data_IF_445864116417
#
_entry.id   IF_445864116417
#
_cell.length_a   1.000
_cell.length_b   1.000
_cell.length_c   1.000
_cell.angle_alpha   90.00
_cell.angle_beta   90.00
_cell.angle_gamma   90.00
#
_symmetry.space_group_name_H-M   'P 1'
#
loop_
_entity.id
_entity.type
_entity.pdbx_description
1 polymer ?
#
# COMPACT_ATOMS: atom_id res chain seq x y z
N UNK A 1 -19.05 4.52 12.53
CA UNK A 1 -18.05 5.21 13.07
C UNK A 1 -18.33 6.68 12.15
N UNK A 2 -18.17 6.50 10.84
CA UNK A 2 -18.25 7.45 10.22
C UNK A 2 -19.71 7.76 9.22
N UNK A 3 -20.58 6.76 9.17
CA UNK A 3 -21.86 6.53 8.57
C UNK A 3 -22.42 7.64 10.20
N UNK A 4 -22.27 7.02 10.93
CA UNK A 4 -23.22 7.39 12.47
C UNK A 4 -22.89 9.30 12.23
N UNK A 5 -21.83 10.23 11.97
CA UNK A 5 -21.40 11.14 11.08
C UNK A 5 -22.41 11.40 10.38
N UNK A 6 -23.02 11.16 9.39
CA UNK A 6 -22.97 11.77 8.37
C UNK A 6 -22.49 11.43 7.19
N UNK A 7 -21.68 11.20 7.55
CA UNK A 7 -20.78 10.59 5.80
C UNK A 7 -21.47 9.55 5.22
N UNK A 8 -21.32 9.30 3.82
CA UNK A 8 -21.55 8.28 3.11
C UNK A 8 -20.02 7.57 3.39
N UNK A 9 -20.01 6.31 3.46
CA UNK A 9 -18.75 5.14 3.64
C UNK A 9 -18.68 3.98 3.48
N UNK A 10 -17.91 4.21 2.36
CA UNK A 10 -17.45 3.12 1.25
C UNK A 10 -16.07 2.41 1.86
N UNK A 11 -16.38 0.53 2.05
CA UNK A 11 -14.80 -0.22 2.59
C UNK A 11 -15.27 -0.52 1.04
N UNK A 12 -13.55 -1.45 0.66
CA UNK A 12 -13.04 -2.05 -0.80
C UNK A 12 -12.45 -3.05 -0.11
N UNK A 13 -12.63 -4.12 -0.63
CA UNK A 13 -11.54 -5.35 -0.14
C UNK A 13 -10.14 -5.28 -1.23
N UNK A 14 -9.23 -4.93 -0.38
CA UNK A 14 -8.21 -5.16 -1.36
C UNK A 14 -7.37 -5.83 -2.38
N UNK A 15 -7.07 -6.30 -3.13
CA UNK A 15 -6.66 -7.12 -4.06
C UNK A 15 -6.40 -8.64 -3.34
N UNK A 16 -6.85 -9.49 -3.54
CA UNK A 16 -6.46 -10.70 -2.87
C UNK A 16 -6.83 -11.25 -1.35
N UNK A 17 -8.02 -10.02 -1.17
CA UNK A 17 -8.51 -10.46 0.15
C UNK A 17 -9.86 -10.43 0.11
N UNK A 18 -10.76 -10.64 1.10
CA UNK A 18 -11.89 -10.69 1.71
C UNK A 18 -13.09 -11.41 0.56
N UNK A 19 -13.58 -10.49 -0.36
CA UNK A 19 -14.50 -11.15 -1.33
C UNK A 19 -13.40 -11.16 -2.73
N UNK A 20 -12.64 -10.69 -2.52
CA UNK A 20 -11.60 -11.00 -3.70
C UNK A 20 -10.75 -11.89 -3.43
N UNK A 21 -10.36 -12.22 -2.34
CA UNK A 21 -9.95 -14.38 -2.69
C UNK A 21 -10.37 -15.00 -2.44
N UNK A 22 -9.91 -16.33 -2.97
CA UNK A 22 -9.79 -17.23 -3.46
C UNK A 22 -10.21 -18.47 -2.01
N UNK A 23 -9.03 -18.39 -1.43
CA UNK A 23 -8.75 -18.62 -0.29
C UNK A 23 -7.63 -18.10 0.87
N UNK A 24 -7.80 -18.26 1.80
CA UNK A 24 -6.22 -17.76 2.88
C UNK A 24 -4.57 -17.50 2.24
N UNK A 25 -5.15 -18.30 1.42
CA UNK A 25 -3.37 -18.34 0.66
C UNK A 25 -3.69 -17.20 -0.68
N UNK A 26 -4.22 -16.90 -0.79
CA UNK A 26 -4.58 -15.48 -2.80
C UNK A 26 -3.62 -14.57 -2.61
N UNK A 27 -3.36 -13.88 -1.70
CA UNK A 27 -2.49 -13.16 -1.20
C UNK A 27 -1.14 -13.37 -1.06
N UNK A 28 -0.82 -13.88 -0.35
CA UNK A 28 0.47 -14.70 -0.33
C UNK A 28 0.66 -15.71 -2.03
N UNK A 29 0.14 -15.82 -2.38
CA UNK A 29 0.31 -16.86 -4.00
C UNK A 29 0.66 -16.13 -4.85
N UNK A 30 -0.43 -14.65 -4.78
CA UNK A 30 -0.31 -13.31 -5.34
C UNK A 30 1.04 -12.84 -5.52
N UNK A 31 1.74 -12.44 -4.24
CA UNK A 31 2.71 -11.75 -4.30
C UNK A 31 4.25 -12.93 -4.53
N UNK A 32 4.63 -14.15 -4.10
CA UNK A 32 5.14 -15.06 -5.01
C UNK A 32 4.54 -15.25 -6.47
N UNK A 33 3.56 -15.12 -6.97
CA UNK A 33 3.60 -15.01 -8.77
C UNK A 33 4.10 -13.92 -9.27
N UNK A 34 4.20 -12.75 -8.32
CA UNK A 34 4.45 -10.89 -8.72
C UNK A 34 6.13 -11.35 -8.84
N UNK A 35 6.44 -12.10 -7.30
CA UNK A 35 7.80 -12.15 -7.89
C UNK A 35 8.57 -12.58 -9.40
N UNK A 36 7.90 -13.69 -9.67
CA UNK A 36 7.85 -14.75 -10.94
C UNK A 36 7.70 -14.07 -11.75
N UNK A 37 6.73 -13.88 -12.34
CA UNK A 37 6.45 -12.87 -13.48
C UNK A 37 6.83 -11.67 -13.56
N UNK A 38 5.94 -10.86 -12.39
CA UNK A 38 5.84 -9.29 -12.74
C UNK A 38 4.50 -8.90 -13.42
N UNK A 39 3.83 -9.75 -13.99
CA UNK A 39 2.43 -9.18 -14.27
C UNK A 39 1.39 -8.56 -13.42
N UNK A 40 1.99 -8.83 -12.23
CA UNK A 40 0.66 -7.66 -11.49
C UNK A 40 1.17 -7.07 -10.38
N UNK A 41 0.84 -6.11 -9.87
CA UNK A 41 1.39 -5.55 -8.65
C UNK A 41 1.04 -5.66 -7.35
N UNK A 42 0.79 -6.98 -6.78
CA UNK A 42 -0.26 -6.94 -5.67
C UNK A 42 0.13 -6.66 -4.04
N UNK A 43 0.92 -6.03 -4.66
CA UNK A 43 1.33 -5.27 -2.82
C UNK A 43 0.36 -4.30 -2.39
N UNK A 44 1.02 -3.22 -3.42
CA UNK A 44 0.60 -1.79 -3.37
C UNK A 44 -0.44 -1.08 -4.56
N UNK A 45 0.52 -1.19 -5.86
CA UNK A 45 -0.79 -0.11 -6.94
C UNK A 45 -1.84 -1.16 -7.55
N UNK A 46 -2.23 -2.12 -7.43
CA UNK A 46 -3.16 -2.49 -8.01
C UNK A 46 -4.25 -2.37 -7.35
N UNK A 47 -4.05 -1.97 -5.95
CA UNK A 47 -5.31 -1.53 -5.14
C UNK A 47 -5.31 -0.01 -5.31
N UNK A 48 -4.24 0.45 -5.12
CA UNK A 48 -4.32 1.96 -5.09
C UNK A 48 -4.74 2.23 -6.39
N UNK A 49 -4.42 1.77 -8.06
CA UNK A 49 -5.40 1.35 -9.42
C UNK A 49 -7.16 1.55 -8.66
N UNK A 50 -7.75 0.35 -8.41
CA UNK A 50 -8.81 0.39 -7.87
C UNK A 50 -9.93 1.24 -6.98
N UNK A 51 -8.35 2.16 -6.30
CA UNK A 51 -8.91 3.36 -5.55
C UNK A 51 -9.34 4.58 -6.36
N UNK A 52 -8.22 4.80 -7.22
CA UNK A 52 -8.46 5.86 -8.63
C UNK A 52 -9.45 5.46 -8.87
N UNK A 53 -10.09 4.43 -9.95
CA UNK A 53 -11.37 4.12 -10.18
C UNK A 53 -12.50 4.21 -9.10
N UNK A 54 -12.29 3.86 -7.76
CA UNK A 54 -13.60 4.20 -6.97
C UNK A 54 -13.67 5.55 -7.25
N UNK A 55 -12.32 6.46 -7.07
CA UNK A 55 -12.68 8.39 -7.16
C UNK A 55 -13.22 8.47 -8.29
N UNK A 56 -12.93 8.11 -9.69
CA UNK A 56 -13.70 8.34 -11.16
C UNK A 56 -15.36 7.81 -10.64
N UNK A 57 -16.20 6.79 -10.44
CA UNK A 57 -17.29 6.37 -9.64
C UNK A 57 -18.17 7.36 -8.85
N UNK A 58 -17.04 7.53 -7.95
CA UNK A 58 -17.49 9.13 -6.60
C UNK A 58 -17.88 10.51 -7.10
N UNK A 59 -16.53 10.54 -8.07
CA UNK A 59 -17.12 11.88 -8.64
C UNK A 59 -18.76 11.91 -9.37
N UNK A 60 -19.01 10.94 -10.16
CA UNK A 60 -20.48 11.11 -10.78
C UNK A 60 -21.64 11.44 -10.27
N UNK A 61 -21.52 10.61 -8.59
CA UNK A 61 -22.55 10.49 -7.89
C UNK A 61 -23.28 11.86 -7.42
N UNK A 62 -24.63 11.95 -7.78
CA UNK A 62 -25.13 13.01 -7.26
C UNK A 62 -25.04 13.39 -5.99
N UNK A 63 -25.03 12.38 -4.94
CA UNK A 63 -25.12 12.69 -3.45
C UNK A 63 -23.99 12.74 -3.12
N UNK A 64 -22.81 12.38 -3.70
CA UNK A 64 -21.33 12.92 -3.28
C UNK A 64 -20.76 14.35 -3.51
N UNK A 65 -20.22 15.00 -3.04
CA UNK A 65 -19.58 16.20 -2.81
C UNK A 65 -18.17 16.00 -3.60
N UNK A 66 -17.62 15.63 -4.70
CA UNK A 66 -16.43 15.74 -5.06
C UNK A 66 -15.40 16.34 -4.54
N UNK A 67 -15.76 17.61 -3.64
CA UNK A 67 -14.69 18.41 -3.16
C UNK A 67 -14.35 18.19 -1.46
N UNK A 68 -15.17 16.68 -0.89
CA UNK A 68 -15.41 16.65 -0.06
C UNK A 68 -15.10 15.06 0.46
N UNK A 69 -13.87 14.36 -0.37
CA UNK A 69 -13.65 12.94 -0.75
C UNK A 69 -12.32 12.54 0.28
N UNK A 70 -13.01 11.96 1.36
CA UNK A 70 -11.77 11.68 2.14
C UNK A 70 -11.20 10.15 1.90
N UNK A 71 -9.85 9.42 2.50
CA UNK A 71 -9.31 8.31 2.55
C UNK A 71 -8.49 8.48 4.09
N UNK A 72 -8.87 7.12 4.32
CA UNK A 72 -8.01 6.53 5.53
C UNK A 72 -7.99 4.67 5.12
N UNK A 73 -7.04 4.12 6.24
CA UNK A 73 -7.06 2.92 6.37
C UNK A 73 -5.56 2.61 7.30
N UNK A 74 -6.27 1.41 7.49
CA UNK A 74 -5.05 0.91 9.02
C UNK A 74 -4.37 -0.34 7.93
N UNK A 75 -2.78 -0.15 8.36
CA UNK A 75 -1.67 -0.75 7.89
C UNK A 75 -1.19 -0.94 6.14
N UNK A 76 -1.95 -2.46 5.95
CA UNK A 76 -2.02 -2.30 4.46
C UNK A 76 -2.68 -1.20 3.86
N UNK A 77 -3.56 -1.49 4.38
CA UNK A 77 -4.64 -0.05 3.70
C UNK A 77 -4.53 0.77 3.75
N UNK A 78 -3.40 1.47 5.23
CA UNK A 78 -2.48 2.70 5.53
C UNK A 78 -1.98 2.92 4.28
N UNK A 79 -1.00 1.93 3.72
CA UNK A 79 0.00 2.16 2.17
C UNK A 79 -1.04 2.24 1.34
N UNK A 80 -2.15 1.96 0.88
CA UNK A 80 -2.97 1.75 0.15
C UNK A 80 -4.04 3.56 0.32
N UNK A 81 -4.49 4.24 1.45
CA UNK A 81 -4.79 5.29 1.50
C UNK A 81 -3.75 6.01 1.18
N UNK A 82 -2.24 6.25 1.43
CA UNK A 82 -1.06 7.14 1.34
C UNK A 82 -0.90 7.35 -0.33
N UNK A 83 -1.14 6.35 -0.80
CA UNK A 83 -0.23 6.04 -1.85
C UNK A 83 -1.81 6.17 -3.08
N UNK A 84 -2.89 5.94 -2.50
CA UNK A 84 -3.95 6.50 -3.38
C UNK A 84 -4.02 7.94 -3.53
N UNK A 85 -3.66 8.68 -2.57
CA UNK A 85 -3.69 10.13 -2.17
C UNK A 85 -2.53 10.85 -2.80
N UNK A 86 -1.54 10.52 -2.83
CA UNK A 86 -0.28 10.56 -3.76
C UNK A 86 -0.12 10.50 -4.92
N UNK A 87 -1.27 9.56 -5.51
CA UNK A 87 -1.48 9.58 -7.32
C UNK A 87 -2.85 10.27 -7.75
N UNK A 88 -3.48 10.65 -6.54
CA UNK A 88 -4.75 11.39 -7.21
C UNK A 88 -5.05 12.36 -6.44
N UNK A 89 -5.13 13.29 -6.51
CA UNK A 89 -5.60 14.40 -5.87
C UNK A 89 -7.08 15.21 -5.65
N UNK A 90 -8.01 14.29 -6.32
CA UNK A 90 -9.35 14.23 -5.65
C UNK A 90 -9.75 13.65 -4.08
N UNK A 91 -8.60 12.87 -3.35
CA UNK A 91 -8.64 12.37 -1.93
C UNK A 91 -8.21 13.97 -1.23
N UNK A 92 -9.43 14.71 -1.05
CA UNK A 92 -8.97 15.97 -0.13
C UNK A 92 -8.44 15.94 1.17
N UNK A 93 -8.83 14.75 1.58
CA UNK A 93 -8.48 14.71 3.09
C UNK A 93 -7.96 13.08 3.07
N UNK A 94 -6.73 12.97 4.04
CA UNK A 94 -5.84 11.88 4.08
C UNK A 94 -5.68 11.43 5.27
N UNK A 95 -6.00 10.73 5.95
CA UNK A 95 -5.51 9.89 7.20
C UNK A 95 -4.94 8.35 7.12
N UNK A 96 -3.92 8.14 6.92
CA UNK A 96 -3.37 6.53 7.56
C UNK A 96 -2.70 6.17 8.71
N UNK A 97 -2.88 5.08 8.95
CA UNK A 97 -2.85 4.57 9.97
C UNK A 97 -2.31 3.40 9.94
N UNK A 98 -0.79 3.65 10.89
CA UNK A 98 0.16 2.82 11.13
C UNK A 98 0.93 1.71 9.18
N UNK A 99 0.76 3.19 8.92
CA UNK A 99 1.24 2.46 7.32
C UNK A 99 1.81 2.97 6.52
N UNK A 100 2.82 4.42 6.84
CA UNK A 100 3.76 5.30 6.15
C UNK A 100 4.67 4.33 6.60
N UNK A 101 5.90 4.44 5.74
CA UNK A 101 7.28 3.59 5.85
C UNK A 101 8.38 4.29 4.98
N UNK A 102 9.33 4.64 5.25
CA UNK A 102 10.20 4.77 4.48
C UNK A 102 11.39 3.73 4.31
N UNK A 103 11.14 3.04 3.08
CA UNK A 103 11.72 1.76 2.21
C UNK A 103 12.58 1.67 2.21
N UNK A 104 13.34 2.90 1.82
CA UNK A 104 14.85 2.86 1.34
C UNK A 104 15.59 2.70 3.00
N UNK A 105 15.52 4.12 3.73
CA UNK A 105 15.84 3.60 4.59
C UNK A 105 15.58 3.01 5.68
N UNK A 106 14.34 1.72 5.61
CA UNK A 106 14.69 1.21 6.18
C UNK A 106 15.99 -0.18 5.33
N UNK A 107 15.91 -0.50 4.54
CA UNK A 107 16.92 -1.25 4.10
C UNK A 107 18.57 -1.06 4.28
N UNK A 108 18.97 0.67 4.22
CA UNK A 108 20.12 0.98 4.63
C UNK A 108 20.19 1.09 5.84
N UNK A 109 19.25 1.19 6.90
CA UNK A 109 19.14 1.01 8.10
C UNK A 109 18.81 -0.57 8.89
N UNK A 110 19.26 -1.41 8.02
CA UNK A 110 18.89 -3.14 8.74
C UNK A 110 17.22 -3.28 9.21
N UNK A 111 16.23 -2.18 8.86
CA UNK A 111 15.07 -2.13 9.76
C UNK A 111 14.15 -2.33 9.35
N UNK A 112 14.11 -3.66 7.88
CA UNK A 112 13.42 -4.23 7.08
C UNK A 112 12.23 -4.84 7.54
N UNK A 113 13.33 -5.90 8.58
CA UNK A 113 12.59 -7.23 8.82
C UNK A 113 11.12 -7.44 9.13
N UNK A 114 10.73 -6.20 10.34
CA UNK A 114 8.92 -6.42 10.44
C UNK A 114 8.47 -5.89 9.34
N UNK A 115 8.70 -5.39 8.26
CA UNK A 115 8.24 -5.62 6.79
C UNK A 115 7.78 -6.46 6.30
N UNK A 116 9.48 -7.23 6.12
CA UNK A 116 9.54 -8.35 5.50
C UNK A 116 8.99 -10.12 5.93
N UNK A 117 8.65 -9.67 7.47
CA UNK A 117 7.84 -10.70 8.03
C UNK A 117 6.37 -10.86 7.51
N UNK A 118 5.59 -9.68 7.24
CA UNK A 118 4.37 -9.30 7.40
C UNK A 118 4.03 -10.39 5.89
N UNK A 119 5.06 -10.45 4.93
CA UNK A 119 5.11 -11.25 3.74
C UNK A 119 5.95 -11.68 3.25
N UNK A 120 6.40 -12.67 4.11
CA UNK A 120 7.75 -13.49 4.54
C UNK A 120 7.84 -14.43 3.34
N UNK A 121 6.71 -15.11 3.08
CA UNK A 121 6.80 -16.25 1.88
C UNK A 121 7.35 -15.78 0.42
N UNK A 122 6.98 -14.55 -0.10
CA UNK A 122 7.74 -13.75 -0.93
C UNK A 122 9.04 -13.66 -1.26
N UNK A 123 9.46 -13.01 0.21
CA UNK A 123 10.96 -12.79 0.65
C UNK A 123 11.80 -14.47 0.20
N UNK A 124 11.07 -15.43 1.27
CA UNK A 124 11.97 -16.64 0.72
C UNK A 124 11.83 -17.47 -0.14
N UNK A 125 11.04 -16.88 -0.88
CA UNK A 125 11.07 -17.50 -2.68
C UNK A 125 11.87 -17.04 -3.41
N UNK A 126 12.26 -15.29 -3.13
CA UNK A 126 13.32 -14.79 -3.88
C UNK A 126 14.51 -15.05 -3.47
N UNK A 127 14.64 -15.62 -2.42
CA UNK A 127 15.95 -16.09 -1.73
C UNK A 127 16.43 -17.47 -2.16
N UNK A 128 15.54 -17.89 -2.10
CA UNK A 128 15.88 -20.07 -2.98
C UNK A 128 16.06 -19.39 -4.15
N UNK A 129 15.39 -18.56 -5.21
CA UNK A 129 15.56 -18.24 -6.27
C UNK A 129 16.68 -17.65 -6.93
N UNK A 130 17.57 -16.80 -6.19
CA UNK A 130 18.73 -16.04 -5.63
C UNK A 130 19.68 -16.81 -5.50
N UNK A 131 19.48 -18.17 -4.93
CA UNK A 131 20.66 -19.09 -4.25
C UNK A 131 21.25 -18.63 -3.06
N UNK A 132 20.73 -17.58 -2.02
CA UNK A 132 21.08 -17.02 -1.32
C UNK A 132 20.53 -18.25 0.16
N UNK A 133 21.50 -18.12 1.11
CA UNK A 133 21.54 -18.53 2.39
C UNK A 133 20.45 -17.95 3.63
N UNK A 134 19.92 -16.88 3.56
CA UNK A 134 19.42 -16.36 4.16
C UNK A 134 18.77 -14.40 3.32
N UNK A 135 17.54 -14.50 3.94
CA UNK A 135 17.12 -13.25 3.38
C UNK A 135 17.93 -11.83 3.93
N UNK A 136 18.55 -11.17 2.51
CA UNK A 136 19.69 -9.58 2.99
C UNK A 136 18.81 -8.88 2.00
N UNK A 137 19.60 -7.84 2.88
CA UNK A 137 19.52 -6.24 1.65
C UNK A 137 18.90 -6.72 0.45
N UNK A 138 20.10 -7.32 -0.44
CA UNK A 138 19.47 -7.45 -1.65
C UNK A 138 18.70 -8.22 -2.18
N UNK A 139 18.44 -9.03 -1.67
CA UNK A 139 17.37 -10.03 -1.38
C UNK A 139 15.47 -9.01 -1.37
N UNK A 140 15.90 -8.30 -0.10
CA UNK A 140 14.59 -7.50 -0.09
C UNK A 140 14.41 -6.42 -0.75
N UNK A 141 15.62 -5.50 -1.31
CA UNK A 141 15.94 -4.99 -2.89
C UNK A 141 14.70 -5.32 -3.86
N UNK A 142 15.55 -6.19 -4.55
CA UNK A 142 14.81 -7.26 -5.39
C UNK A 142 13.38 -7.40 -5.38
N UNK A 143 13.23 -7.92 -3.88
CA UNK A 143 11.59 -8.24 -3.88
C UNK A 143 10.67 -6.75 -4.46
N UNK A 144 11.06 -5.68 -3.67
CA UNK A 144 10.36 -4.40 -4.18
C UNK A 144 10.49 -3.97 -5.30
N UNK A 145 11.96 -4.13 -5.91
CA UNK A 145 11.94 -3.27 -7.57
C UNK A 145 10.90 -4.24 -7.96
N UNK A 146 10.78 -5.77 -7.59
CA UNK A 146 10.15 -6.49 -8.59
C UNK A 146 8.41 -6.43 -8.65
N UNK A 147 8.12 -6.42 -6.92
CA UNK A 147 6.75 -6.06 -6.69
C UNK A 147 6.07 -4.68 -6.46
N UNK A 148 6.94 -3.95 -6.47
CA UNK A 148 6.13 -2.46 -6.46
C UNK A 148 7.29 -1.31 -7.01
N UNK A 149 7.90 -1.57 -8.12
CA UNK A 149 8.79 -0.84 -8.83
C UNK A 149 8.98 0.64 -8.18
N UNK A 150 10.17 0.84 -8.12
CA UNK A 150 10.36 2.48 -7.09
C UNK A 150 10.00 2.78 -5.62
N UNK A 151 9.14 1.76 -5.21
CA UNK A 151 9.14 1.45 -3.67
C UNK A 151 9.67 2.18 -2.68
N UNK A 152 11.31 2.03 -3.57
CA UNK A 152 12.55 2.10 -2.21
C UNK A 152 13.17 3.38 -2.97
N UNK A 153 12.41 4.31 -4.23
CA UNK A 153 13.11 5.57 -4.78
C UNK A 153 11.77 6.27 -5.09
N UNK A 154 11.67 6.71 -5.99
CA UNK A 154 10.57 7.84 -6.09
C UNK A 154 9.56 7.98 -5.62
N UNK A 155 9.17 6.85 -5.40
CA UNK A 155 7.52 6.76 -4.32
C UNK A 155 7.68 6.19 -3.06
N UNK A 156 8.57 6.66 -2.54
CA UNK A 156 9.19 6.23 -1.02
C UNK A 156 8.77 7.31 -0.45
N UNK A 157 8.13 7.41 0.84
CA UNK A 157 7.88 8.32 1.42
C UNK A 157 8.18 9.80 2.07
N UNK A 158 9.84 10.13 1.38
CA UNK A 158 10.34 11.38 1.85
C UNK A 158 10.01 12.19 0.48
N UNK A 159 8.77 11.22 -0.77
CA UNK A 159 8.81 11.89 -1.99
C UNK A 159 7.48 12.17 -2.16
N UNK A 160 6.52 10.71 -1.80
CA UNK A 160 5.52 10.75 -1.93
C UNK A 160 4.36 11.47 -1.06
N UNK A 161 5.00 11.62 0.22
CA UNK A 161 4.07 12.37 1.64
C UNK A 161 4.55 13.91 1.01
N UNK A 162 5.52 14.46 0.31
CA UNK A 162 4.95 15.65 0.29
C UNK A 162 4.13 16.32 -1.05
N UNK A 163 4.11 15.07 -1.76
CA UNK A 163 3.22 15.86 -3.38
C UNK A 163 1.59 15.78 -2.63
N UNK A 164 1.63 15.12 -0.97
CA UNK A 164 -0.24 14.86 -0.52
C UNK A 164 -0.70 16.89 -0.39
N UNK A 165 0.89 17.26 -0.53
CA UNK A 165 0.64 18.76 -0.18
C UNK A 165 -0.34 19.68 -1.36
N UNK A 166 -1.03 20.66 -1.21
CA UNK A 166 -1.34 21.19 0.17
C UNK A 166 -3.05 20.61 1.32
N UNK A 167 -3.00 19.35 0.89
CA UNK A 167 -3.99 18.66 1.33
C UNK A 167 -3.88 18.13 2.82
N UNK A 168 -5.13 18.34 3.56
CA UNK A 168 -4.69 17.96 5.21
C UNK A 168 -4.40 15.99 5.02
N UNK A 169 -3.83 16.30 5.89
CA UNK A 169 -2.75 14.94 6.22
C UNK A 169 -2.40 14.28 7.49
N UNK A 170 -2.85 13.51 8.12
CA UNK A 170 -3.05 12.82 9.47
C UNK A 170 -2.53 11.14 9.57
N UNK A 171 -0.87 11.82 9.32
CA UNK A 171 -0.14 10.36 9.89
C UNK A 171 -0.07 9.69 11.11
N UNK A 172 -1.29 8.94 11.09
CA UNK A 172 -0.68 8.50 12.83
C UNK A 172 0.36 6.39 13.20
N UNK A 173 0.96 7.04 13.57
CA UNK A 173 1.63 5.93 13.55
C UNK A 173 1.59 5.44 15.48
N UNK A 174 1.57 4.46 16.06
CA UNK A 174 1.66 3.72 17.25
C UNK A 174 3.60 4.15 17.39
N UNK A 175 4.03 4.36 19.07
CA UNK A 175 4.93 3.97 19.58
C UNK A 175 5.41 2.89 19.33
N UNK A 176 7.05 3.11 19.07
CA UNK A 176 7.43 1.58 19.56
C UNK A 176 8.06 1.71 21.05
N UNK A 177 7.42 1.15 21.86
CA UNK A 177 7.90 0.54 22.92
C UNK A 177 9.35 -0.48 23.22
#
# INVERSE_FOLDING_TARGET
AYASRGYIAISVDSRYHGERAKDATTYRDALISAWKTGDTMPFIYDTVWDLIKLADYLTQREDIDPSRIGITGISLGGMHAWFAAAADTRYAVVSPLIGVQGFRWAIDNDKWQGRVDSIKPVFEAARDDLGKTAIDKEVVEKVWDRIAPGLASQFDSPYSIPSIAPRPLLILNGKIL
#
